data_IF_289652297577
#
_entry.id   IF_289652297577
#
_cell.length_a   1.000
_cell.length_b   1.000
_cell.length_c   1.000
_cell.angle_alpha   90.00
_cell.angle_beta   90.00
_cell.angle_gamma   90.00
#
_symmetry.space_group_name_H-M   'P 1'
#
loop_
_entity.id
_entity.type
_entity.pdbx_description
1 polymer ?
#
# COMPACT_ATOMS: atom_id res chain seq x y z
N UNK A 1 -12.50 10.95 18.96
CA UNK A 1 -12.50 9.83 17.86
C UNK A 1 -12.01 10.71 16.98
N UNK A 2 -11.54 9.96 15.80
CA UNK A 2 -11.32 10.99 14.09
C UNK A 2 -12.45 11.58 13.87
N UNK A 3 -13.57 10.41 13.92
CA UNK A 3 -15.08 11.18 13.85
C UNK A 3 -15.46 12.68 14.79
N UNK A 4 -15.23 12.62 15.68
CA UNK A 4 -15.31 13.77 16.66
C UNK A 4 -15.08 15.38 16.27
N UNK A 5 -13.34 14.80 15.90
CA UNK A 5 -12.55 15.60 15.16
C UNK A 5 -12.59 16.32 14.37
N UNK A 6 -12.70 15.79 13.01
CA UNK A 6 -13.50 16.03 11.59
C UNK A 6 -14.77 15.70 11.29
N UNK A 7 -15.93 15.59 11.56
CA UNK A 7 -17.08 14.72 11.12
C UNK A 7 -17.16 15.22 10.15
N UNK A 8 -16.82 16.59 9.17
CA UNK A 8 -16.81 16.66 7.75
C UNK A 8 -16.07 16.13 6.79
N UNK A 9 -14.53 15.53 7.07
CA UNK A 9 -13.95 14.82 6.80
C UNK A 9 -13.70 13.84 6.74
N UNK A 10 -14.56 12.68 7.16
CA UNK A 10 -14.50 11.07 7.51
C UNK A 10 -14.59 10.61 6.10
N UNK A 11 -15.00 11.36 5.10
CA UNK A 11 -15.34 10.55 3.56
C UNK A 11 -14.29 10.79 2.69
N UNK A 12 -13.12 11.68 3.38
CA UNK A 12 -12.09 11.83 2.78
C UNK A 12 -11.06 11.38 2.98
N UNK A 13 -10.66 10.32 4.24
CA UNK A 13 -9.90 9.52 4.94
C UNK A 13 -9.92 8.42 3.95
N UNK A 14 -8.78 7.87 3.86
CA UNK A 14 -7.66 7.29 3.28
C UNK A 14 -6.44 6.41 4.90
N UNK A 15 -6.38 4.98 4.56
CA UNK A 15 -4.94 4.24 5.03
C UNK A 15 -4.32 3.75 4.61
N UNK A 16 -2.97 4.64 4.27
CA UNK A 16 -1.82 4.05 4.11
C UNK A 16 -1.31 3.21 5.39
N UNK A 17 -1.05 2.05 4.63
CA UNK A 17 -0.48 0.75 5.75
C UNK A 17 1.58 0.73 5.16
N UNK A 18 2.00 1.59 6.21
CA UNK A 18 3.70 0.92 5.65
C UNK A 18 4.45 -0.39 6.14
N UNK A 19 4.57 -0.65 5.21
CA UNK A 19 5.10 -2.51 5.09
C UNK A 19 6.53 -2.14 4.79
N UNK A 20 7.62 -2.62 6.15
CA UNK A 20 8.56 -2.40 5.86
C UNK A 20 9.20 -3.85 6.09
N UNK A 21 9.65 -5.01 5.11
CA UNK A 21 9.80 -6.53 5.16
C UNK A 21 10.84 -6.60 6.26
N UNK A 22 12.08 -5.70 5.65
CA UNK A 22 13.18 -5.59 6.03
C UNK A 22 13.10 -5.48 7.34
N UNK A 23 12.49 -5.46 8.30
CA UNK A 23 11.99 -5.23 9.76
C UNK A 23 11.79 -6.18 10.42
N UNK A 24 11.20 -7.34 9.49
CA UNK A 24 10.85 -8.30 10.38
C UNK A 24 10.89 -9.99 10.28
N UNK A 25 11.46 -10.55 11.08
CA UNK A 25 12.19 -11.72 11.02
C UNK A 25 11.21 -12.96 11.14
N UNK A 26 9.91 -13.06 11.11
CA UNK A 26 8.93 -13.84 11.04
C UNK A 26 7.93 -12.99 10.21
N UNK A 27 7.58 -13.93 9.09
CA UNK A 27 6.70 -13.75 7.97
C UNK A 27 4.81 -14.11 8.94
N UNK A 28 5.11 -14.74 9.91
CA UNK A 28 3.28 -15.17 10.38
C UNK A 28 3.38 -13.63 11.43
N UNK A 29 4.18 -12.74 11.91
CA UNK A 29 3.96 -11.21 12.58
C UNK A 29 3.87 -10.76 11.50
N UNK A 30 4.54 -10.67 10.25
CA UNK A 30 3.74 -9.62 9.44
C UNK A 30 2.25 -9.78 8.98
N UNK A 31 1.94 -10.96 8.58
CA UNK A 31 0.52 -11.53 8.45
C UNK A 31 -0.48 -11.13 9.64
N UNK A 32 0.01 -11.27 10.57
CA UNK A 32 -0.56 -10.93 11.87
C UNK A 32 -0.79 -9.39 11.99
N UNK A 33 0.25 -8.77 11.28
CA UNK A 33 -0.60 -7.23 11.77
C UNK A 33 -1.63 -7.23 10.39
N UNK A 34 -1.14 -7.55 9.28
CA UNK A 34 -2.70 -6.94 8.12
C UNK A 34 -3.30 -7.92 8.42
N UNK A 35 -4.18 -8.96 9.14
CA UNK A 35 -4.89 -9.24 9.75
C UNK A 35 -5.63 -8.60 10.97
N UNK A 36 -4.49 -7.67 11.78
CA UNK A 36 -5.24 -6.38 12.84
C UNK A 36 -5.56 -5.50 11.97
N UNK A 37 -5.30 -4.99 10.73
CA UNK A 37 -5.35 -3.69 10.12
C UNK A 37 -7.02 -4.31 9.28
N UNK A 38 -7.27 -5.03 8.57
CA UNK A 38 -8.20 -5.56 7.99
C UNK A 38 -9.39 -5.54 9.37
N UNK A 39 -9.40 -5.99 10.48
CA UNK A 39 -10.06 -5.51 12.03
C UNK A 39 -10.62 -4.74 11.98
N UNK A 40 -9.28 -3.07 12.12
CA UNK A 40 -9.23 -1.90 12.38
C UNK A 40 -10.46 -1.46 11.01
N UNK A 41 -10.11 -1.76 9.76
CA UNK A 41 -10.67 -1.22 8.83
C UNK A 41 -12.34 -1.87 8.90
N UNK A 42 -12.67 -2.95 9.80
CA UNK A 42 -14.09 -3.58 9.41
C UNK A 42 -14.61 -2.90 10.75
N UNK A 43 -14.13 -1.93 11.65
CA UNK A 43 -14.61 -1.25 12.88
C UNK A 43 -14.86 -0.19 12.46
N UNK A 44 -13.97 0.53 11.66
CA UNK A 44 -14.25 2.13 11.13
C UNK A 44 -15.66 1.67 10.17
N UNK A 45 -15.76 0.75 9.01
CA UNK A 45 -17.02 1.18 8.54
C UNK A 45 -17.95 0.88 9.68
N UNK A 46 -17.97 -0.13 10.20
CA UNK A 46 -19.12 -0.50 11.33
C UNK A 46 -19.98 0.78 12.04
N UNK A 47 -18.87 1.66 12.31
CA UNK A 47 -19.01 2.76 12.89
C UNK A 47 -18.95 4.50 11.91
N UNK A 48 -18.79 4.30 10.93
CA UNK A 48 -18.74 5.59 9.90
C UNK A 48 -19.74 5.23 8.65
N UNK A 49 -19.79 3.33 8.59
CA UNK A 49 -20.83 3.65 7.24
C UNK A 49 -19.68 3.81 5.80
N UNK A 50 -18.67 4.35 6.64
CA UNK A 50 -17.81 4.58 4.96
C UNK A 50 -16.56 3.26 5.26
N UNK A 51 -16.29 2.91 3.65
CA UNK A 51 -14.93 1.98 3.48
C UNK A 51 -14.28 2.49 2.95
N UNK A 52 -12.76 3.01 4.21
CA UNK A 52 -11.83 3.45 3.39
C UNK A 52 -11.07 2.81 2.90
N UNK A 53 -10.43 3.64 1.89
CA UNK A 53 -9.25 3.59 0.71
C UNK A 53 -8.10 2.94 1.29
N UNK A 54 -7.97 1.54 1.49
CA UNK A 54 -6.08 1.12 1.82
C UNK A 54 -5.50 1.20 0.50
N UNK A 55 -3.72 1.86 0.64
CA UNK A 55 -3.22 1.99 0.39
C UNK A 55 -1.82 1.39 0.99
N UNK A 56 -1.27 0.77 0.34
CA UNK A 56 0.39 -0.28 1.07
C UNK A 56 0.98 0.34 0.42
N UNK A 57 2.02 0.51 1.10
CA UNK A 57 3.26 1.37 0.63
C UNK A 57 4.58 0.46 1.08
N UNK A 58 5.03 -0.01 0.78
CA UNK A 58 5.82 -1.61 0.87
C UNK A 58 7.55 -0.61 0.23
N UNK A 59 8.35 -0.90 1.12
CA UNK A 59 10.05 -0.51 1.04
C UNK A 59 10.91 -1.50 1.29
N UNK A 60 11.79 -1.92 0.55
CA UNK A 60 12.43 -3.53 0.56
C UNK A 60 13.71 -3.12 0.41
N UNK A 61 14.89 -3.79 0.77
CA UNK A 61 16.40 -3.41 0.70
C UNK A 61 16.75 -4.31 -0.54
N UNK A 62 17.58 -3.44 -1.60
CA UNK A 62 17.98 -3.75 -2.87
C UNK A 62 18.76 -2.56 -3.82
N UNK A 63 18.70 -2.78 -5.02
CA UNK A 63 19.03 -1.78 -5.63
C UNK A 63 18.12 -0.50 -5.54
N UNK A 64 18.43 1.14 -5.21
CA UNK A 64 17.69 2.28 -5.26
C UNK A 64 16.83 2.03 -6.50
N UNK A 65 15.69 2.33 -6.18
CA UNK A 65 14.38 2.42 -7.48
C UNK A 65 13.68 3.53 -7.16
N UNK A 66 13.04 4.68 -7.97
CA UNK A 66 12.35 5.71 -7.82
C UNK A 66 10.76 4.80 -7.07
N UNK A 67 10.09 5.57 -6.78
CA UNK A 67 8.53 4.52 -6.74
C UNK A 67 7.70 4.46 -7.23
N UNK A 68 7.57 2.98 -7.60
CA UNK A 68 6.80 2.45 -8.26
C UNK A 68 5.25 1.92 -7.70
N UNK A 69 4.50 2.65 -8.51
CA UNK A 69 2.93 2.81 -7.77
C UNK A 69 1.96 1.89 -8.92
N UNK A 70 1.26 0.66 -8.39
CA UNK A 70 0.51 0.03 -9.04
C UNK A 70 -1.13 0.20 -8.76
N UNK A 71 -1.57 0.95 -9.91
CA UNK A 71 -3.44 1.06 -9.54
C UNK A 71 -3.90 -0.40 -10.63
N UNK A 72 -4.51 -0.87 -10.70
CA UNK A 72 -4.94 -1.98 -11.39
C UNK A 72 -3.71 -2.60 -12.16
N UNK A 73 -3.75 -2.49 -13.39
CA UNK A 73 -2.67 -3.90 -14.16
C UNK A 73 -1.69 -2.89 -14.84
N UNK A 74 -1.62 -1.50 -14.42
CA UNK A 74 -0.12 -0.42 -14.77
C UNK A 74 -0.15 -0.38 -14.02
N UNK A 75 1.56 -0.68 -13.63
CA UNK A 75 2.49 -0.02 -12.73
C UNK A 75 2.65 1.33 -13.52
N UNK A 76 2.83 2.19 -12.93
CA UNK A 76 4.01 3.66 -13.33
C UNK A 76 4.83 3.80 -12.47
N UNK A 77 5.97 4.08 -13.12
CA UNK A 77 7.25 4.37 -12.07
C UNK A 77 7.40 6.48 -11.98
N UNK A 78 7.57 6.59 -10.80
CA UNK A 78 7.33 7.86 -9.97
C UNK A 78 8.52 8.81 -9.75
N UNK A 79 9.56 9.24 -10.81
CA UNK A 79 11.16 9.74 -10.40
C UNK A 79 10.93 10.67 -9.06
N UNK A 80 12.00 11.05 -8.69
CA UNK A 80 11.73 12.38 -7.47
C UNK A 80 11.51 13.79 -8.52
N UNK A 81 12.31 13.73 -9.50
CA UNK A 81 12.46 15.16 -10.13
C UNK A 81 12.12 15.12 -11.43
N UNK A 82 11.46 14.13 -11.84
CA UNK A 82 10.70 13.64 -13.21
C UNK A 82 9.62 13.52 -13.28
N UNK A 83 8.77 13.31 -14.59
CA UNK A 83 7.70 13.47 -14.92
C UNK A 83 7.53 11.31 -15.10
N UNK A 84 6.28 10.86 -14.38
CA UNK A 84 5.86 9.55 -14.29
C UNK A 84 5.82 8.81 -15.60
N UNK A 85 6.25 8.09 -15.63
CA UNK A 85 6.78 6.94 -16.91
C UNK A 85 6.34 5.46 -16.79
N UNK A 86 5.46 4.99 -17.26
CA UNK A 86 5.41 3.60 -17.98
C UNK A 86 6.70 2.65 -17.23
N UNK A 87 5.74 2.07 -16.20
CA UNK A 87 7.27 0.76 -15.97
C UNK A 87 7.83 -0.14 -17.36
N UNK A 88 7.20 -0.25 -18.11
CA UNK A 88 7.49 -1.31 -19.14
C UNK A 88 8.81 -0.23 -19.85
N UNK A 89 9.14 1.04 -19.89
CA UNK A 89 9.77 1.91 -20.41
C UNK A 89 10.74 2.24 -19.63
N UNK A 90 10.63 2.45 -17.99
CA UNK A 90 11.76 1.98 -17.16
C UNK A 90 12.82 1.15 -17.59
N UNK A 91 11.87 -0.16 -17.02
CA UNK A 91 12.56 -1.26 -17.60
C UNK A 91 13.43 -2.04 -18.42
N UNK A 92 13.35 -0.87 -19.88
CA UNK A 92 14.28 -1.17 -20.47
C UNK A 92 15.79 -0.65 -20.78
N UNK A 93 15.49 0.23 -19.64
CA UNK A 93 17.03 1.29 -19.47
C UNK A 93 17.95 0.45 -18.98
N UNK A 94 19.30 0.44 -19.32
CA UNK A 94 20.33 0.09 -19.15
C UNK A 94 20.55 -0.13 -17.77
N UNK A 95 20.59 0.85 -17.03
CA UNK A 95 20.68 1.38 -15.96
C UNK A 95 19.99 1.02 -14.74
N UNK A 96 18.63 0.57 -15.03
CA UNK A 96 17.74 -0.61 -14.40
C UNK A 96 18.08 -1.97 -14.39
N UNK A 97 18.23 -2.52 -15.50
CA UNK A 97 18.63 -4.54 -15.45
C UNK A 97 19.34 -4.76 -14.10
N UNK A 98 19.91 -4.21 -13.70
CA UNK A 98 20.56 -4.72 -11.95
C UNK A 98 19.14 -5.02 -11.23
N UNK A 99 18.18 -4.21 -11.32
CA UNK A 99 17.25 -4.21 -10.07
C UNK A 99 15.80 -4.80 -10.62
N UNK A 100 15.76 -5.18 -11.78
CA UNK A 100 15.04 -5.79 -12.14
C UNK A 100 14.37 -7.06 -11.06
N UNK A 101 15.68 -8.22 -10.99
CA UNK A 101 14.92 -9.34 -10.42
C UNK A 101 14.77 -9.09 -8.96
N UNK A 102 14.95 -8.04 -8.08
CA UNK A 102 14.59 -7.77 -7.09
C UNK A 102 12.93 -7.13 -6.85
N UNK A 103 12.75 -6.28 -8.00
CA UNK A 103 11.55 -5.57 -8.38
C UNK A 103 10.50 -6.28 -8.53
N UNK A 104 11.01 -7.87 -9.70
CA UNK A 104 9.89 -8.89 -9.59
C UNK A 104 9.74 -9.54 -8.65
N UNK A 105 10.41 -10.28 -7.84
CA UNK A 105 10.26 -10.45 -6.59
C UNK A 105 9.52 -9.85 -5.41
N UNK A 106 9.92 -8.46 -5.39
CA UNK A 106 8.95 -7.35 -4.47
C UNK A 106 7.73 -7.43 -5.15
N UNK A 107 7.34 -7.27 -6.51
CA UNK A 107 5.82 -7.38 -7.20
C UNK A 107 5.51 -9.25 -6.21
N UNK A 108 6.51 -10.42 -6.40
CA UNK A 108 5.85 -11.17 -6.24
C UNK A 108 5.26 -11.69 -4.81
N UNK A 109 6.36 -10.78 -3.77
CA UNK A 109 6.07 -10.47 -1.91
C UNK A 109 4.83 -9.97 -2.04
N UNK A 110 4.70 -8.62 -2.79
CA UNK A 110 3.46 -8.20 -2.08
C UNK A 110 2.21 -8.48 -2.58
N UNK A 111 2.34 -9.92 -3.92
CA UNK A 111 1.41 -9.99 -4.29
C UNK A 111 0.76 -11.52 -3.37
N UNK A 112 1.76 -11.75 -2.66
CA UNK A 112 1.53 -13.30 -2.22
C UNK A 112 1.41 -13.37 -0.99
N UNK A 113 1.85 -12.51 -0.24
CA UNK A 113 2.64 -12.06 1.48
C UNK A 113 0.85 -10.81 1.53
N UNK A 114 1.27 -9.85 1.11
CA UNK A 114 0.12 -8.69 1.59
C UNK A 114 -1.04 -9.01 1.35
N UNK A 115 -1.17 -8.91 -0.49
CA UNK A 115 -2.42 -8.66 -1.13
C UNK A 115 -3.43 -9.82 -0.90
N UNK A 116 -2.69 -10.76 -0.62
CA UNK A 116 -3.22 -12.69 -0.09
C UNK A 116 -3.60 -12.39 1.36
N UNK A 117 -3.25 -11.57 1.97
CA UNK A 117 -3.60 -12.02 3.67
C UNK A 117 -4.65 -10.39 3.80
N UNK A 118 -4.31 -9.36 2.98
CA UNK A 118 -5.49 -8.63 3.05
C UNK A 118 -6.63 -8.58 2.15
N UNK A 119 -6.73 -9.60 1.38
CA UNK A 119 -7.67 -10.41 0.45
C UNK A 119 -8.66 -11.23 1.01
N UNK A 120 -7.69 -12.11 2.32
CA UNK A 120 -8.43 -13.44 2.67
C UNK A 120 -9.79 -13.44 3.22
N UNK A 121 -10.39 -14.25 2.84
CA UNK A 121 -11.85 -14.18 2.88
C UNK A 121 -11.96 -14.68 4.61
N UNK A 122 -12.28 -14.18 5.33
CA UNK A 122 -12.65 -14.94 6.95
C UNK A 122 -14.22 -14.66 7.60
N UNK A 123 -14.80 -14.96 8.14
CA UNK A 123 -16.22 -15.31 8.63
C UNK A 123 -16.35 -13.85 9.18
N UNK A 124 -14.89 -13.74 10.62
CA UNK A 124 -15.07 -12.60 11.26
C UNK A 124 -14.17 -11.45 10.48
N UNK A 125 -14.23 -11.06 9.67
CA UNK A 125 -12.91 -10.36 9.31
C UNK A 125 -13.49 -10.01 7.53
N UNK A 126 -14.58 -9.07 6.69
CA UNK A 126 -14.39 -9.05 5.61
C UNK A 126 -12.68 -8.63 4.63
N UNK A 127 -12.46 -8.90 3.20
CA UNK A 127 -10.95 -8.45 2.48
C UNK A 127 -11.01 -7.35 2.49
N UNK A 128 -10.12 -6.90 2.97
CA UNK A 128 -9.86 -5.45 2.43
C UNK A 128 -8.70 -5.12 1.69
N UNK A 129 -9.52 -5.27 0.39
CA UNK A 129 -8.32 -5.10 -0.68
C UNK A 129 -7.78 -3.52 -0.78
N UNK A 130 -6.74 -3.79 -1.25
CA UNK A 130 -5.44 -3.03 -1.36
C UNK A 130 -6.40 -1.59 -2.72
N UNK A 131 -6.43 -0.39 -2.55
CA UNK A 131 -6.76 0.41 -3.85
C UNK A 131 -5.59 0.65 -4.43
N UNK A 132 -4.52 1.14 -4.34
CA UNK A 132 -3.09 1.50 -5.21
C UNK A 132 -1.99 0.78 -3.60
N UNK A 133 -1.16 0.03 -4.39
CA UNK A 133 0.42 -0.27 -4.09
C UNK A 133 1.34 0.76 -4.40
N UNK A 134 2.23 1.26 -3.69
CA UNK A 134 3.11 2.08 -3.78
C UNK A 134 4.92 1.25 -3.51
N UNK A 135 5.73 0.72 -4.44
CA UNK A 135 6.90 0.17 -3.80
C UNK A 135 8.02 0.58 -4.28
N UNK A 136 8.94 1.16 -3.68
CA UNK A 136 10.32 0.60 -3.80
C UNK A 136 11.64 0.03 -3.40
N UNK A 137 12.90 -0.27 -4.27
CA UNK A 137 13.76 -0.45 -3.22
C UNK A 137 14.95 0.45 -2.99
N UNK A 138 15.88 0.04 -2.18
CA UNK A 138 17.16 1.07 -1.56
C UNK A 138 17.25 1.50 -0.53
N UNK A 139 16.23 0.56 0.37
CA UNK A 139 17.01 0.93 2.08
C UNK A 139 17.51 -0.33 1.91
N UNK A 140 18.95 -0.60 2.53
CA UNK A 140 19.33 -2.00 2.96
C UNK A 140 19.56 -1.34 5.04
N UNK A 141 18.66 -1.92 5.62
CA UNK A 141 18.67 -2.11 6.87
C UNK A 141 19.81 -3.47 7.40
N UNK A 142 20.23 -3.02 8.29
CA UNK A 142 21.42 -3.68 9.13
C UNK A 142 20.75 -5.26 9.55
N UNK A 143 21.09 -5.74 8.76
CA UNK A 143 20.36 -7.63 9.59
C UNK A 143 20.52 -7.99 8.27
N UNK A 144 20.95 -9.61 8.68
CA UNK A 144 20.86 -10.57 7.70
C UNK A 144 19.91 -11.42 7.24
N UNK A 145 19.14 -11.12 8.29
CA UNK A 145 17.77 -12.32 8.82
C UNK A 145 16.42 -11.16 8.58
N UNK A 146 15.83 -11.10 7.46
CA UNK A 146 14.80 -10.54 7.40
C UNK A 146 13.64 -11.54 6.79
N UNK A 147 12.46 -11.49 6.45
CA UNK A 147 11.43 -11.86 5.97
C UNK A 147 11.62 -11.86 4.78
N UNK A 148 12.52 -10.16 4.00
CA UNK A 148 12.20 -9.86 2.44
C UNK A 148 13.46 -10.74 2.42
N UNK A 149 14.69 -10.65 2.66
CA UNK A 149 16.44 -11.04 2.81
C UNK A 149 16.34 -12.87 2.46
N UNK A 150 15.41 -13.49 3.29
CA UNK A 150 14.91 -14.91 3.18
C UNK A 150 14.38 -15.14 2.05
N UNK A 151 13.36 -14.55 1.29
CA UNK A 151 12.41 -14.12 0.31
C UNK A 151 13.35 -14.21 -0.79
N UNK A 152 14.11 -13.20 -0.69
CA UNK A 152 14.73 -13.16 -1.91
C UNK A 152 15.56 -13.91 -2.37
N UNK A 153 16.48 -14.48 -0.91
CA UNK A 153 17.60 -15.27 -1.43
C UNK A 153 17.42 -16.53 -1.75
N UNK A 154 16.03 -16.82 -1.24
CA UNK A 154 15.63 -18.95 -1.73
C UNK A 154 15.23 -18.42 -3.23
N UNK A 155 14.93 -17.21 -3.76
CA UNK A 155 14.24 -17.23 -4.72
C UNK A 155 15.08 -17.41 -5.99
N UNK A 156 16.30 -16.07 -5.76
CA UNK A 156 17.25 -15.63 -6.68
C UNK A 156 18.78 -15.44 -6.46
N UNK A 157 18.85 -16.40 -4.97
CA UNK A 157 20.25 -16.40 -4.50
C UNK A 157 21.28 -15.36 -4.52
N UNK A 158 20.47 -13.66 -4.47
CA UNK A 158 20.48 -12.48 -4.50
C UNK A 158 20.65 -12.04 -2.81
N UNK A 159 21.59 -11.36 -2.04
CA UNK A 159 21.72 -10.80 -1.00
C UNK A 159 22.20 -9.57 -1.07
N UNK A 160 21.79 -8.61 -0.34
CA UNK A 160 22.28 -7.24 -0.32
C UNK A 160 22.70 -6.89 1.45
N UNK A 161 23.88 -6.06 0.67
CA UNK A 161 24.60 -5.86 2.49
C UNK A 161 24.55 -4.66 2.47
N UNK A 162 24.43 -3.88 3.68
CA UNK A 162 25.02 -2.04 3.86
C UNK A 162 25.98 -2.44 4.44
N UNK A 163 26.77 -1.60 3.35
CA UNK A 163 28.10 -0.48 2.97
C UNK A 163 28.74 0.11 4.37
N UNK A 164 29.87 -0.56 5.17
CA UNK A 164 30.34 0.45 6.14
C UNK A 164 29.78 1.85 5.88
N UNK A 165 29.11 2.81 7.03
CA UNK A 165 29.33 3.81 6.44
C UNK A 165 28.23 4.61 5.89
N UNK A 166 27.19 3.79 5.38
CA UNK A 166 26.15 4.56 4.82
C UNK A 166 25.01 4.53 5.65
N UNK A 167 24.78 5.93 5.95
CA UNK A 167 23.53 6.38 6.05
C UNK A 167 21.99 5.70 5.37
N UNK A 168 21.28 5.43 6.94
CA UNK A 168 19.79 4.99 6.16
C UNK A 168 19.33 6.08 5.13
N UNK A 169 18.90 6.30 4.38
CA UNK A 169 18.09 7.25 3.82
C UNK A 169 17.02 7.68 4.25
N UNK A 170 16.50 8.75 4.58
CA UNK A 170 15.00 9.20 5.16
C UNK A 170 14.16 8.41 4.09
N UNK A 171 13.13 7.69 4.51
CA UNK A 171 11.65 6.86 3.90
C UNK A 171 11.08 8.68 3.54
N UNK A 172 11.16 8.11 1.74
CA UNK A 172 10.19 9.44 1.63
C UNK A 172 8.99 8.96 1.31
N UNK A 173 7.78 9.35 1.33
CA UNK A 173 6.58 9.29 1.32
C UNK A 173 6.48 9.29 0.16
N UNK A 174 5.34 8.68 -0.64
CA UNK A 174 4.75 8.63 -1.96
C UNK A 174 3.89 9.20 -2.59
N UNK A 175 4.68 10.39 -2.48
CA UNK A 175 3.41 11.49 -2.89
C UNK A 175 2.35 11.41 -4.09
N UNK A 176 3.28 10.80 -4.94
CA UNK A 176 2.55 10.23 -6.62
C UNK A 176 1.32 9.82 -6.05
N UNK A 177 0.64 8.61 -5.06
CA UNK A 177 -0.28 8.39 -4.87
C UNK A 177 -1.21 9.13 -4.21
N UNK A 178 -1.00 10.65 -4.02
CA UNK A 178 -2.14 11.44 -3.48
C UNK A 178 -3.18 11.65 -4.57
N UNK A 179 -2.72 11.99 -5.55
CA UNK A 179 -3.79 12.43 -6.91
C UNK A 179 -4.85 10.98 -7.08
N UNK A 180 -3.91 10.11 -6.40
CA UNK A 180 -5.18 8.55 -7.50
C UNK A 180 -5.36 8.46 -5.93
N UNK A 181 -6.37 9.16 -4.77
CA UNK A 181 -7.03 8.76 -4.24
C UNK A 181 -8.22 10.02 -4.61
N UNK A 182 -7.99 11.08 -5.09
CA UNK A 182 -9.01 12.22 -5.86
C UNK A 182 -10.21 11.65 -6.16
N UNK A 183 -10.96 10.94 -6.79
CA UNK A 183 -11.86 10.15 -7.56
C UNK A 183 -12.42 9.96 -6.25
N UNK A 184 -11.72 8.95 -5.64
CA UNK A 184 -12.17 8.29 -4.07
C UNK A 184 -13.15 9.16 -3.48
N UNK A 185 -12.64 10.10 -3.21
CA UNK A 185 -12.76 11.18 -1.72
C UNK A 185 -14.47 11.75 -2.58
N UNK A 186 -14.09 12.50 -3.65
CA UNK A 186 -15.41 12.84 -4.38
C UNK A 186 -16.71 11.61 -4.73
N UNK A 187 -16.56 10.38 -4.70
CA UNK A 187 -17.26 9.16 -4.56
C UNK A 187 -17.50 9.25 -3.45
N UNK A 188 -17.26 9.23 -2.51
CA UNK A 188 -17.59 9.09 -0.82
C UNK A 188 -18.61 9.84 -0.75
N UNK A 189 -18.22 11.75 -1.12
CA UNK A 189 -19.31 12.42 -1.01
C UNK A 189 -20.38 12.60 -1.69
N UNK A 190 -20.30 11.92 -3.13
CA UNK A 190 -22.06 11.51 -3.69
C UNK A 190 -22.53 10.71 -3.03
N UNK A 191 -22.10 9.66 -2.25
CA UNK A 191 -22.68 8.40 -1.93
C UNK A 191 -23.45 9.24 -0.13
N UNK A 192 -23.32 10.08 0.16
CA UNK A 192 -23.57 10.49 1.16
C UNK A 192 -25.01 11.60 0.96
N UNK A 193 -24.64 12.41 0.17
CA UNK A 193 -25.62 12.87 -0.86
C UNK A 193 -26.88 12.41 -1.29
N UNK A 194 -26.42 10.63 -1.47
CA UNK A 194 -27.78 10.26 -2.38
C UNK A 194 -28.34 9.80 -1.05
N UNK A 195 -27.87 8.84 -0.13
CA UNK A 195 -28.55 8.34 1.33
C UNK A 195 -29.30 9.43 1.82
N UNK A 196 -28.81 10.79 2.60
CA UNK A 196 -29.79 11.49 2.46
C UNK A 196 -30.96 11.97 1.73
N UNK A 197 -31.09 12.18 0.21
CA UNK A 197 -31.77 12.19 -0.22
C UNK A 197 -33.35 11.12 -0.30
N UNK A 198 -32.40 10.14 -0.59
CA UNK A 198 -33.10 8.77 0.12
C UNK A 198 -33.58 8.51 1.20
N UNK A 199 -33.31 9.23 2.16
CA UNK A 199 -33.78 9.21 3.42
C UNK A 199 -35.14 10.43 3.47
N UNK A 200 -34.90 11.65 2.76
CA UNK A 200 -35.62 12.56 2.73
C UNK A 200 -36.93 11.96 2.35
N UNK A 201 -36.99 11.44 1.12
CA UNK A 201 -37.99 11.04 -0.22
C UNK A 201 -38.96 9.73 0.71
N UNK A 202 -38.15 9.02 1.67
CA UNK A 202 -39.13 7.89 2.73
C UNK A 202 -39.81 8.72 3.58
N UNK A 203 -39.40 10.12 3.65
CA UNK A 203 -39.81 10.96 4.90
C UNK A 203 -41.04 11.53 4.43
N UNK A 204 -41.14 11.77 3.11
CA UNK A 204 -42.12 12.38 2.19
C UNK A 204 -43.04 11.15 1.64
N UNK A 205 -43.12 10.15 2.00
CA UNK A 205 -43.62 9.30 1.03
C UNK A 205 -44.34 8.84 2.63
N UNK A 206 -44.15 8.50 4.03
CA UNK A 206 -44.67 8.19 5.04
C UNK A 206 -45.48 9.28 5.54
N UNK A 207 -45.81 10.86 5.22
CA UNK A 207 -46.25 11.54 5.69
C UNK A 207 -47.39 11.85 4.25
#
# INVERSE_FOLDING_TARGET
SIQTQFPRHVGQLSVMYRCLPDHHQDEAVLRSTLKTLRQQCKQIKSLTGFTLPVVLSAEFSGPETPWIIVRGDKPIVCPVNDSPQAFIDWQQAEDNILALPAVSEAFSFIRNTLAEELEKPDRLTPPARAFSVAMRLGTVLPGTESVWADWLYTRTCLQFFRKPGQTTPASLFPDAVLPLLTPFASTVQGGQRTRRLILLIWLCVLT
#
